data_IF_571773331495
#
_entry.id   IF_571773331495
#
_cell.length_a   1.000
_cell.length_b   1.000
_cell.length_c   1.000
_cell.angle_alpha   90.00
_cell.angle_beta   90.00
_cell.angle_gamma   90.00
#
_symmetry.space_group_name_H-M   'P 1'
#
loop_
_entity.id
_entity.type
_entity.pdbx_description
1 polymer ?
#
# COMPACT_ATOMS: atom_id res chain seq x y z
N UNK A 1 -31.05 58.71 46.30
CA UNK A 1 -30.16 57.92 45.62
C UNK A 1 -30.82 57.27 44.99
N UNK A 2 -30.58 56.93 43.16
CA UNK A 2 -30.46 55.57 42.41
C UNK A 2 -29.64 56.38 40.97
N UNK A 3 -28.63 55.92 40.81
CA UNK A 3 -27.73 56.21 39.42
C UNK A 3 -27.91 55.15 39.02
N UNK A 4 -28.31 55.58 37.45
CA UNK A 4 -28.17 55.23 36.63
C UNK A 4 -26.75 54.82 35.27
N UNK A 5 -26.06 53.64 34.98
CA UNK A 5 -24.87 53.50 34.49
C UNK A 5 -25.64 53.04 33.15
N UNK A 6 -25.02 53.69 31.86
CA UNK A 6 -25.29 52.97 30.40
C UNK A 6 -24.21 51.75 30.76
N UNK A 7 -24.60 50.68 30.02
CA UNK A 7 -23.77 49.59 29.61
C UNK A 7 -23.84 49.79 28.55
N UNK A 8 -22.42 49.75 27.83
CA UNK A 8 -21.93 49.49 26.48
C UNK A 8 -22.16 48.38 25.76
N UNK A 9 -22.75 47.87 24.81
CA UNK A 9 -23.17 46.88 24.45
C UNK A 9 -21.69 46.18 23.44
N UNK A 10 -20.96 45.23 24.00
CA UNK A 10 -20.04 44.23 23.93
C UNK A 10 -20.78 43.51 23.08
N UNK A 11 -20.24 43.95 22.06
CA UNK A 11 -21.34 42.26 21.01
C UNK A 11 -19.57 41.29 21.17
N UNK A 12 -19.50 40.27 21.86
CA UNK A 12 -18.69 39.06 21.86
C UNK A 12 -19.34 38.16 21.06
N UNK A 13 -18.50 38.06 19.74
CA UNK A 13 -17.70 37.44 18.55
C UNK A 13 -17.45 36.42 19.10
N UNK A 14 -18.32 35.45 19.99
CA UNK A 14 -18.18 34.28 20.41
C UNK A 14 -17.33 33.85 19.03
N UNK A 15 -15.94 33.34 18.95
CA UNK A 15 -15.85 32.63 17.66
C UNK A 15 -16.13 31.11 18.68
N UNK A 16 -16.72 30.10 17.83
CA UNK A 16 -16.49 28.95 17.86
C UNK A 16 -15.19 28.59 17.17
N UNK A 17 -14.54 27.92 17.78
CA UNK A 17 -13.45 27.22 17.34
C UNK A 17 -14.00 26.18 17.10
N UNK A 18 -14.58 25.88 15.72
CA UNK A 18 -15.01 24.55 15.40
C UNK A 18 -14.01 23.63 16.00
N UNK A 19 -14.33 22.76 16.62
CA UNK A 19 -13.44 21.28 16.62
C UNK A 19 -13.68 20.85 15.60
N UNK A 20 -12.67 20.47 15.04
CA UNK A 20 -12.22 19.29 13.59
C UNK A 20 -13.07 18.16 14.42
N UNK A 21 -14.04 17.58 13.80
CA UNK A 21 -14.62 16.53 13.76
C UNK A 21 -13.83 15.76 13.13
N UNK A 22 -12.60 15.18 13.09
CA UNK A 22 -12.44 13.85 12.41
C UNK A 22 -12.88 13.27 12.19
N UNK A 23 -13.67 13.36 10.76
CA UNK A 23 -14.82 12.07 10.25
C UNK A 23 -13.60 11.03 10.77
N UNK A 24 -14.15 9.68 11.80
CA UNK A 24 -13.31 8.54 11.76
C UNK A 24 -13.73 7.98 10.53
N UNK A 25 -12.61 7.61 9.59
CA UNK A 25 -12.98 7.28 8.02
C UNK A 25 -12.83 5.68 8.43
N UNK A 26 -13.56 5.32 7.69
CA UNK A 26 -13.81 3.78 7.83
C UNK A 26 -12.50 3.00 7.37
N UNK A 27 -11.86 1.83 7.82
CA UNK A 27 -10.84 1.34 7.43
C UNK A 27 -11.22 0.49 5.97
N UNK A 28 -10.14 0.63 5.28
CA UNK A 28 -10.36 -0.05 4.25
C UNK A 28 -9.65 -1.30 3.69
N UNK A 29 -10.17 -2.01 2.52
CA UNK A 29 -9.44 -3.09 1.98
C UNK A 29 -7.92 -3.27 2.13
N UNK A 30 -7.90 -2.26 1.17
CA UNK A 30 -6.44 -1.90 1.55
C UNK A 30 -5.65 -1.89 2.72
N UNK A 31 -5.97 -0.71 3.35
CA UNK A 31 -5.08 -0.48 5.05
C UNK A 31 -5.48 -2.13 5.44
N UNK A 32 -6.37 -3.09 5.38
CA UNK A 32 -6.04 -4.33 5.97
C UNK A 32 -4.80 -5.11 5.14
N UNK A 33 -5.10 -4.91 3.90
CA UNK A 33 -4.28 -5.60 3.05
C UNK A 33 -2.68 -5.60 3.35
N UNK A 34 -2.52 -4.29 3.70
CA UNK A 34 -0.98 -3.30 3.75
C UNK A 34 -0.86 -3.83 5.31
N UNK A 35 -1.75 -3.56 5.86
CA UNK A 35 -1.35 -3.54 7.53
C UNK A 35 -0.96 -5.32 8.18
N UNK A 36 -1.84 -5.92 7.15
CA UNK A 36 -1.38 -7.63 7.12
C UNK A 36 0.01 -8.50 7.08
N UNK A 37 0.33 -7.43 5.47
CA UNK A 37 1.33 -8.02 4.74
C UNK A 37 2.44 -7.24 5.53
N UNK A 38 2.25 -6.39 5.91
CA UNK A 38 3.96 -5.39 7.38
C UNK A 38 3.99 -6.60 7.96
N UNK A 39 3.42 -7.65 8.86
CA UNK A 39 3.95 -8.59 9.66
C UNK A 39 4.51 -9.50 8.85
N UNK A 40 4.86 -9.81 7.34
CA UNK A 40 5.56 -10.71 7.34
C UNK A 40 7.02 -11.25 7.57
N UNK A 41 7.17 -12.61 7.67
CA UNK A 41 8.04 -13.28 8.85
C UNK A 41 8.38 -12.80 9.92
N UNK A 42 6.89 -12.43 10.76
CA UNK A 42 7.33 -12.27 12.41
C UNK A 42 7.13 -13.87 12.56
N UNK A 43 8.20 -14.19 13.62
CA UNK A 43 8.12 -15.44 13.91
C UNK A 43 7.15 -16.11 14.58
N UNK A 44 6.75 -17.86 14.88
CA UNK A 44 5.92 -18.16 15.11
C UNK A 44 6.40 -18.26 16.80
N UNK A 45 4.92 -17.94 17.61
CA UNK A 45 5.45 -18.16 18.93
C UNK A 45 4.19 -19.02 19.67
N UNK A 46 3.96 -19.94 19.94
CA UNK A 46 2.47 -20.51 20.33
C UNK A 46 1.97 -19.35 21.79
N UNK A 47 0.71 -18.97 21.46
CA UNK A 47 0.27 -18.21 23.06
C UNK A 47 1.03 -16.54 22.74
N UNK A 48 2.17 -16.42 21.71
CA UNK A 48 3.08 -15.49 21.98
C UNK A 48 2.21 -14.05 21.51
N UNK A 49 2.42 -13.01 21.75
CA UNK A 49 1.43 -11.51 21.51
C UNK A 49 2.53 -10.80 21.41
N UNK A 50 3.86 -10.86 20.95
CA UNK A 50 4.88 -9.53 20.71
C UNK A 50 5.37 -10.00 19.67
N UNK A 51 5.09 -9.21 18.14
CA UNK A 51 6.16 -9.19 17.45
C UNK A 51 7.54 -9.57 16.98
N UNK A 52 8.03 -8.84 17.88
CA UNK A 52 9.64 -9.04 17.97
C UNK A 52 10.13 -10.61 18.57
N UNK A 53 9.33 -11.07 19.55
CA UNK A 53 9.76 -12.86 19.71
C UNK A 53 8.82 -13.43 19.52
N UNK A 54 7.58 -13.60 18.86
CA UNK A 54 6.96 -14.10 17.94
C UNK A 54 5.54 -14.02 17.94
N UNK A 55 4.39 -14.24 17.57
CA UNK A 55 2.71 -14.51 17.83
C UNK A 55 2.28 -15.58 17.29
N UNK A 56 0.96 -16.11 17.88
CA UNK A 56 0.63 -17.37 17.03
C UNK A 56 -0.39 -17.21 16.47
N UNK A 57 -1.04 -17.38 15.93
CA UNK A 57 -2.18 -17.25 14.57
C UNK A 57 -3.24 -16.17 14.75
N UNK A 58 -3.73 -16.47 16.04
CA UNK A 58 -4.67 -15.34 16.79
C UNK A 58 -4.19 -14.22 17.44
N UNK A 59 -3.12 -14.20 17.52
CA UNK A 59 -2.38 -13.19 17.81
C UNK A 59 -2.40 -11.66 17.03
N UNK A 60 -2.08 -12.76 16.05
CA UNK A 60 -1.37 -12.54 14.92
C UNK A 60 -2.47 -11.30 14.25
N UNK A 61 -3.59 -12.13 13.96
CA UNK A 61 -4.96 -11.70 13.60
C UNK A 61 -5.87 -10.29 14.54
N UNK A 62 -5.65 -10.37 15.48
CA UNK A 62 -5.74 -9.35 16.97
C UNK A 62 -4.99 -7.98 16.40
N UNK A 63 -3.53 -8.29 16.24
CA UNK A 63 -2.63 -6.84 16.12
C UNK A 63 -2.83 -6.53 14.83
N UNK A 64 -3.36 -7.20 13.57
CA UNK A 64 -3.92 -6.82 11.80
C UNK A 64 -4.81 -6.07 12.83
N UNK A 65 -6.20 -6.22 13.06
CA UNK A 65 -8.11 -5.76 12.88
C UNK A 65 -7.18 -4.63 14.43
N UNK A 66 -7.01 -5.01 14.91
CA UNK A 66 -6.72 -3.60 16.15
C UNK A 66 -6.34 -2.16 15.46
N UNK A 67 -5.37 -2.64 14.67
CA UNK A 67 -4.89 -1.29 14.27
C UNK A 67 -5.90 -0.58 12.87
N UNK A 68 -6.96 -1.32 12.89
CA UNK A 68 -7.71 -0.75 12.22
C UNK A 68 -9.15 -0.80 12.70
N UNK A 69 -9.11 -0.40 14.33
CA UNK A 69 -10.43 0.00 15.68
C UNK A 69 -11.11 -1.51 15.71
N UNK A 70 -10.92 -2.58 15.18
CA UNK A 70 -11.51 -3.94 15.58
C UNK A 70 -11.15 -4.64 16.84
N UNK A 71 -11.77 -4.66 17.13
CA UNK A 71 -11.01 -5.84 18.50
C UNK A 71 -11.50 -7.32 18.44
N UNK A 72 -10.64 -8.31 18.31
CA UNK A 72 -10.73 -9.68 18.77
C UNK A 72 -10.43 -9.96 19.66
N UNK A 73 -11.38 -11.56 19.81
CA UNK A 73 -10.72 -12.55 20.54
C UNK A 73 -9.67 -13.27 20.47
N UNK A 74 -9.06 -13.23 21.82
CA UNK A 74 -7.63 -13.85 21.94
C UNK A 74 -7.63 -15.27 21.25
N UNK A 75 -8.66 -16.34 21.30
CA UNK A 75 -7.83 -17.52 20.50
C UNK A 75 -8.42 -17.85 18.99
N UNK A 76 -8.09 -18.92 18.41
CA UNK A 76 -8.59 -18.88 17.04
C UNK A 76 -10.28 -19.48 17.63
N UNK A 77 -10.44 -20.72 18.40
CA UNK A 77 -11.80 -20.83 18.43
C UNK A 77 -12.86 -20.03 19.25
N UNK A 78 -11.90 -18.80 19.56
CA UNK A 78 -12.97 -17.87 20.22
C UNK A 78 -13.04 -16.73 19.02
N UNK A 79 -12.15 -16.82 18.09
CA UNK A 79 -12.66 -15.89 17.11
C UNK A 79 -13.67 -16.29 16.16
N UNK A 80 -13.74 -18.02 16.39
CA UNK A 80 -14.71 -18.45 15.09
C UNK A 80 -16.15 -18.31 15.84
N UNK A 81 -15.93 -18.43 17.04
CA UNK A 81 -17.62 -17.65 17.42
C UNK A 81 -17.88 -15.94 16.94
N UNK A 82 -16.97 -15.32 16.88
CA UNK A 82 -17.48 -14.14 16.42
C UNK A 82 -17.49 -13.77 15.23
N UNK A 83 -18.61 -12.46 14.84
CA UNK A 83 -18.92 -12.32 13.55
C UNK A 83 -19.87 -13.01 12.51
N UNK A 84 -19.70 -13.14 11.10
CA UNK A 84 -20.77 -13.82 10.31
C UNK A 84 -20.58 -14.87 9.90
N UNK A 85 -20.81 -15.84 10.14
CA UNK A 85 -20.74 -17.37 9.05
C UNK A 85 -20.60 -16.99 7.56
N UNK A 86 -19.51 -17.22 6.80
CA UNK A 86 -19.34 -16.53 5.57
C UNK A 86 -19.21 -18.53 4.92
N UNK A 87 -19.85 -18.54 3.66
CA UNK A 87 -19.52 -19.55 2.61
C UNK A 87 -18.30 -19.48 2.00
N UNK A 88 -17.46 -20.98 1.89
CA UNK A 88 -16.30 -20.63 0.81
C UNK A 88 -15.84 -20.17 -0.34
N UNK A 89 -17.54 -20.34 -0.66
CA UNK A 89 -17.16 -19.41 -2.26
C UNK A 89 -17.85 -17.86 -2.13
N UNK A 90 -18.26 -17.52 -0.76
CA UNK A 90 -18.64 -16.01 -1.18
C UNK A 90 -17.64 -15.25 0.23
N UNK A 91 -15.84 -15.62 -0.15
CA UNK A 91 -15.08 -15.34 0.81
C UNK A 91 -14.91 -14.17 0.16
N UNK A 92 -14.48 -12.94 0.78
CA UNK A 92 -14.66 -11.07 0.60
C UNK A 92 -12.88 -10.97 1.39
N UNK A 93 -12.09 -10.17 1.02
CA UNK A 93 -10.61 -9.69 1.71
C UNK A 93 -11.11 -9.34 2.91
N UNK A 94 -10.70 -9.53 4.13
CA UNK A 94 -10.48 -9.25 5.07
C UNK A 94 -12.09 -10.76 6.03
N UNK A 95 -12.15 -11.47 5.21
CA UNK A 95 -12.48 -12.51 6.26
C UNK A 95 -11.82 -13.62 6.83
N UNK A 96 -11.91 -13.76 8.08
CA UNK A 96 -11.12 -15.09 8.78
C UNK A 96 -11.53 -15.99 8.39
N UNK A 97 -10.27 -16.80 8.36
CA UNK A 97 -10.81 -17.96 7.88
C UNK A 97 -9.85 -19.30 8.74
N UNK A 98 -10.61 -20.09 8.97
CA UNK A 98 -10.15 -21.36 10.00
C UNK A 98 -10.03 -22.57 9.39
N UNK A 99 -8.85 -23.06 10.42
CA UNK A 99 -8.34 -24.31 9.68
C UNK A 99 -8.02 -25.69 11.18
N UNK A 100 -8.18 -26.71 10.88
CA UNK A 100 -7.65 -27.66 12.03
C UNK A 100 -6.84 -28.81 11.68
N UNK A 101 -5.36 -27.94 12.28
CA UNK A 101 -4.24 -28.18 11.82
C UNK A 101 -3.41 -29.00 12.85
N UNK A 102 -4.43 -29.44 14.09
CA UNK A 102 -4.08 -29.76 15.43
C UNK A 102 -4.78 -31.56 15.70
N UNK A 103 -5.90 -31.91 14.74
CA UNK A 103 -6.56 -33.01 14.62
C UNK A 103 -7.96 -32.81 15.13
N UNK A 104 -8.84 -31.91 15.98
CA UNK A 104 -9.73 -31.57 16.23
C UNK A 104 -10.34 -30.21 16.21
N UNK A 105 -11.07 -29.85 15.71
CA UNK A 105 -11.96 -28.50 15.84
C UNK A 105 -11.17 -27.39 15.08
N UNK A 106 -11.32 -26.48 16.03
CA UNK A 106 -10.61 -25.10 15.23
C UNK A 106 -9.08 -24.77 15.66
N UNK A 107 -8.44 -25.25 15.16
CA UNK A 107 -6.78 -25.37 15.42
C UNK A 107 -5.44 -23.72 15.37
N UNK A 108 -6.42 -23.58 14.17
CA UNK A 108 -5.89 -22.00 13.28
C UNK A 108 -6.27 -20.95 12.72
N UNK A 109 -6.45 -19.70 12.81
CA UNK A 109 -6.94 -18.61 11.69
C UNK A 109 -5.87 -18.04 11.44
N UNK A 110 -6.48 -17.40 9.70
CA UNK A 110 -5.49 -16.50 9.22
C UNK A 110 -6.28 -15.38 8.73
N UNK A 111 -6.01 -14.20 7.77
CA UNK A 111 -6.85 -13.44 7.11
C UNK A 111 -7.40 -13.76 6.09
N UNK A 112 -8.25 -13.68 5.27
CA UNK A 112 -8.05 -13.82 3.75
C UNK A 112 -7.85 -12.83 3.27
N UNK A 113 -6.92 -12.52 2.11
CA UNK A 113 -6.22 -11.67 1.31
C UNK A 113 -7.01 -11.83 -0.52
N UNK A 114 -7.87 -11.86 -0.92
CA UNK A 114 -8.38 -12.70 -2.25
C UNK A 114 -7.87 -13.74 -3.24
N UNK A 115 -7.96 -13.98 -4.03
CA UNK A 115 -7.82 -15.37 -4.95
C UNK A 115 -7.10 -16.64 -4.51
N UNK A 116 -8.14 -16.99 -3.29
CA UNK A 116 -7.40 -18.42 -2.23
C UNK A 116 -6.30 -18.03 -1.34
N UNK A 117 -5.84 -16.78 -1.82
CA UNK A 117 -4.66 -16.62 -0.49
C UNK A 117 -5.15 -16.19 0.59
N UNK A 118 -4.68 -16.28 2.21
CA UNK A 118 -4.63 -16.13 3.01
C UNK A 118 -3.52 -15.92 3.96
N UNK A 119 -3.28 -14.97 4.52
CA UNK A 119 -1.68 -14.55 5.47
C UNK A 119 -2.28 -15.29 7.19
N UNK A 120 -1.51 -15.75 7.33
CA UNK A 120 -0.86 -16.34 9.37
C UNK A 120 0.18 -16.20 9.59
N UNK A 121 0.38 -16.54 10.48
CA UNK A 121 1.30 -16.73 11.62
C UNK A 121 1.52 -18.37 11.37
N UNK A 122 2.30 -19.07 10.90
CA UNK A 122 2.44 -20.37 10.67
C UNK A 122 3.65 -20.87 11.97
N UNK A 123 4.06 -22.54 12.08
CA UNK A 123 4.93 -22.18 13.05
C UNK A 123 6.19 -22.85 12.04
N UNK A 124 6.27 -22.88 11.14
CA UNK A 124 7.13 -23.26 9.87
C UNK A 124 8.02 -21.70 9.51
N UNK A 125 7.37 -21.03 9.15
CA UNK A 125 7.90 -19.80 8.83
C UNK A 125 7.58 -18.58 8.80
N UNK A 126 6.86 -18.70 10.51
CA UNK A 126 6.18 -17.47 10.99
C UNK A 126 4.84 -16.75 9.89
N UNK A 127 4.46 -15.21 9.58
CA UNK A 127 3.66 -15.11 9.08
C UNK A 127 4.04 -14.77 7.73
N UNK A 128 3.41 -15.67 7.24
CA UNK A 128 3.20 -15.92 5.21
C UNK A 128 2.42 -16.19 4.30
N UNK A 129 2.13 -16.14 3.52
CA UNK A 129 1.07 -16.07 2.93
C UNK A 129 0.79 -17.67 2.12
N UNK A 130 -0.38 -18.16 2.28
CA UNK A 130 -0.56 -19.90 1.92
C UNK A 130 -1.39 -19.48 0.73
N UNK A 131 -1.92 -20.68 0.29
CA UNK A 131 -3.45 -20.93 -0.76
C UNK A 131 -4.25 -21.65 -0.01
N UNK A 132 -5.61 -21.07 0.57
CA UNK A 132 -6.62 -22.13 0.89
C UNK A 132 -6.73 -23.79 0.38
N UNK A 133 -6.84 -23.08 -0.56
CA UNK A 133 -6.81 -24.39 -1.65
C UNK A 133 -5.74 -24.95 -2.31
N UNK A 134 -4.67 -25.22 -1.14
CA UNK A 134 -3.28 -25.97 -1.20
C UNK A 134 -3.79 -27.15 -1.09
N UNK A 135 -3.55 -28.39 -1.94
CA UNK A 135 -3.53 -29.28 -1.82
C UNK A 135 -3.04 -30.57 -1.39
N UNK A 136 -2.00 -29.87 -0.88
CA UNK A 136 -0.88 -30.99 0.35
C UNK A 136 -1.04 -30.56 1.39
N UNK A 137 -1.50 -29.19 1.83
CA UNK A 137 -2.13 -29.18 3.64
C UNK A 137 -3.03 -27.83 4.01
N UNK A 138 -3.19 -27.14 3.24
CA UNK A 138 -4.53 -25.74 3.51
C UNK A 138 -5.61 -26.24 3.31
N UNK A 139 -6.03 -27.35 2.18
CA UNK A 139 -7.42 -27.51 1.44
C UNK A 139 -8.25 -28.37 2.26
N UNK A 140 -7.15 -29.60 2.36
CA UNK A 140 -8.11 -31.09 3.15
C UNK A 140 -8.50 -30.15 4.91
N UNK A 141 -7.86 -29.22 5.55
CA UNK A 141 -7.77 -28.65 6.59
C UNK A 141 -8.97 -27.49 6.94
N UNK A 142 -9.28 -27.20 5.73
CA UNK A 142 -10.22 -25.97 6.06
C UNK A 142 -11.93 -26.19 6.75
N UNK A 143 -12.08 -25.68 7.29
CA UNK A 143 -12.82 -25.28 8.59
C UNK A 143 -14.19 -24.82 7.99
N UNK A 144 -14.29 -23.35 8.14
CA UNK A 144 -15.00 -22.38 7.91
C UNK A 144 -14.07 -20.90 7.95
N UNK A 145 -14.88 -19.93 7.29
CA UNK A 145 -15.18 -18.77 7.51
C UNK A 145 -15.70 -17.73 8.16
N UNK A 146 -15.32 -16.40 8.98
CA UNK A 146 -16.00 -15.15 9.45
C UNK A 146 -15.69 -14.26 9.75
N UNK A 147 -16.61 -13.43 8.63
CA UNK A 147 -16.80 -11.52 8.95
C UNK A 147 -17.14 -11.01 9.73
N UNK A 148 -16.01 -10.14 10.37
CA UNK A 148 -15.75 -9.42 11.53
C UNK A 148 -16.57 -8.04 11.23
N UNK A 149 -16.01 -7.51 10.10
CA UNK A 149 -16.66 -5.68 9.75
C UNK A 149 -16.46 -5.84 8.41
N UNK A 150 -17.27 -4.94 7.94
CA UNK A 150 -17.18 -4.38 6.59
C UNK A 150 -16.42 -3.87 6.31
N UNK A 151 -15.28 -3.87 5.98
CA UNK A 151 -14.13 -2.86 5.12
C UNK A 151 -14.93 -2.33 4.05
N UNK A 152 -14.90 -0.77 3.82
CA UNK A 152 -14.87 -0.56 2.52
C UNK A 152 -14.35 -0.40 1.62
N UNK A 153 -14.44 -1.45 0.56
CA UNK A 153 -14.00 -1.67 -1.00
C UNK A 153 -13.13 0.10 -1.55
N UNK A 154 -12.58 0.70 -0.97
CA UNK A 154 -11.93 1.35 -2.01
C UNK A 154 -12.17 0.39 -3.75
N UNK A 155 -12.90 0.55 -4.41
CA UNK A 155 -12.98 -0.50 -5.93
C UNK A 155 -11.95 -1.38 -5.84
N UNK A 156 -11.76 -2.33 -5.43
CA UNK A 156 -10.85 -3.67 -6.17
C UNK A 156 -11.19 -5.26 -6.10
N UNK A 157 -12.35 -5.21 -6.42
CA UNK A 157 -13.10 -6.22 -6.74
C UNK A 157 -12.40 -7.37 -7.60
N UNK A 158 -11.91 -8.74 -7.37
CA UNK A 158 -11.78 -9.81 -7.79
C UNK A 158 -10.54 -10.17 -8.94
N UNK A 159 -9.33 -10.74 -8.61
CA UNK A 159 -9.10 -11.43 -9.34
C UNK A 159 -8.84 -13.27 -9.80
N UNK A 160 -9.75 -12.80 -10.54
CA UNK A 160 -8.92 -14.44 -11.05
C UNK A 160 -8.09 -13.00 -12.26
N UNK A 161 -6.99 -14.25 -12.19
CA UNK A 161 -5.76 -13.61 -13.10
C UNK A 161 -6.26 -12.62 -14.26
N UNK A 162 -6.04 -11.32 -13.95
CA UNK A 162 -6.37 -10.42 -14.42
C UNK A 162 -5.51 -8.52 -14.41
N UNK A 163 -5.64 -8.04 -15.42
CA UNK A 163 -4.65 -6.77 -15.68
C UNK A 163 -4.35 -5.83 -14.28
N UNK A 164 -3.06 -5.00 -14.11
CA UNK A 164 -3.06 -3.72 -13.52
C UNK A 164 -4.23 -3.26 -13.49
N UNK A 165 -5.04 -2.34 -12.31
CA UNK A 165 -5.36 -1.37 -12.61
C UNK A 165 -4.89 0.16 -12.66
N UNK A 166 -4.58 0.70 -13.92
CA UNK A 166 -4.15 2.08 -13.90
C UNK A 166 -4.96 3.28 -13.58
N UNK A 167 -6.04 2.59 -13.44
CA UNK A 167 -7.39 4.00 -12.64
C UNK A 167 -6.35 4.25 -11.36
N UNK A 168 -5.84 3.46 -10.61
CA UNK A 168 -5.22 3.81 -9.03
C UNK A 168 -4.04 3.72 -9.21
N UNK A 169 -2.96 2.96 -10.04
CA UNK A 169 -1.66 3.02 -10.06
C UNK A 169 -0.99 3.83 -11.18
N UNK A 170 -0.04 4.40 -11.37
CA UNK A 170 0.64 4.55 -12.47
C UNK A 170 1.88 4.08 -12.71
N UNK A 171 1.20 3.92 -14.25
CA UNK A 171 1.92 2.87 -15.10
C UNK A 171 3.37 3.65 -15.93
N UNK A 172 4.24 2.92 -16.02
CA UNK A 172 5.60 3.63 -16.81
C UNK A 172 4.88 4.42 -17.92
N UNK A 173 3.91 4.24 -18.88
CA UNK A 173 3.25 5.02 -19.76
C UNK A 173 2.81 6.45 -19.10
N UNK A 174 2.28 6.47 -18.01
CA UNK A 174 1.15 7.03 -17.29
C UNK A 174 2.21 8.08 -17.02
N UNK A 175 3.53 7.46 -16.43
CA UNK A 175 4.86 8.29 -16.02
C UNK A 175 5.42 9.35 -16.80
N UNK A 176 5.63 8.67 -17.74
CA UNK A 176 5.89 9.40 -19.49
C UNK A 176 5.21 10.31 -19.78
N UNK A 177 4.20 10.46 -20.14
CA UNK A 177 3.11 11.07 -20.31
C UNK A 177 3.12 12.49 -19.21
N UNK A 178 3.32 12.49 -17.90
CA UNK A 178 3.44 13.80 -16.77
C UNK A 178 4.40 13.95 -16.67
N UNK A 179 5.62 13.33 -16.73
CA UNK A 179 6.98 13.87 -17.02
C UNK A 179 7.50 14.62 -18.29
N UNK A 180 7.07 14.16 -19.39
CA UNK A 180 7.38 14.86 -20.71
C UNK A 180 6.40 16.31 -20.62
N UNK A 181 5.08 16.42 -20.76
CA UNK A 181 4.49 17.57 -20.30
C UNK A 181 5.25 18.22 -19.12
N UNK A 182 5.65 18.06 -17.83
CA UNK A 182 6.28 18.83 -16.78
C UNK A 182 7.25 19.57 -17.48
N UNK A 183 8.09 18.74 -17.82
CA UNK A 183 9.04 19.14 -18.90
C UNK A 183 9.45 19.70 -19.91
N UNK A 184 7.89 19.82 -20.82
CA UNK A 184 7.27 20.57 -21.82
C UNK A 184 8.70 20.37 -23.00
N UNK A 185 8.66 18.90 -22.54
CA UNK A 185 9.55 17.63 -24.05
C UNK A 185 8.32 18.12 -25.28
N UNK A 186 8.76 17.99 -26.48
CA UNK A 186 8.12 17.72 -27.45
C UNK A 186 8.15 16.03 -27.62
N UNK A 187 7.38 15.98 -28.33
CA UNK A 187 6.52 14.59 -28.01
C UNK A 187 5.76 13.91 -29.49
N UNK A 188 5.90 14.97 -30.77
CA UNK A 188 5.64 14.96 -31.56
C UNK A 188 6.16 13.72 -32.68
N UNK A 189 7.12 13.28 -32.41
CA UNK A 189 7.74 11.92 -32.56
C UNK A 189 7.35 10.42 -31.95
N UNK A 190 6.31 10.08 -32.54
CA UNK A 190 5.51 8.86 -32.10
C UNK A 190 6.66 7.24 -32.68
N UNK A 191 7.64 7.60 -33.22
CA UNK A 191 8.35 6.78 -33.64
C UNK A 191 9.19 6.33 -32.82
N UNK A 192 8.66 5.82 -31.80
CA UNK A 192 9.61 4.74 -30.82
C UNK A 192 10.73 4.03 -30.95
N UNK A 193 11.70 4.05 -30.29
CA UNK A 193 12.70 3.08 -30.17
C UNK A 193 12.51 2.11 -29.13
N UNK A 194 11.63 1.72 -28.68
CA UNK A 194 11.03 0.72 -27.69
C UNK A 194 10.08 -0.24 -28.70
N UNK A 195 11.05 -1.72 -28.59
CA UNK A 195 10.57 -2.31 -29.37
C UNK A 195 8.84 -2.89 -29.12
N UNK A 196 8.46 -2.51 -27.82
CA UNK A 196 6.56 -2.79 -27.59
C UNK A 196 5.91 -1.83 -27.40
N UNK A 197 6.36 -0.54 -28.30
CA UNK A 197 5.49 0.27 -28.21
C UNK A 197 4.99 1.19 -29.49
N UNK A 198 4.22 0.87 -29.69
CA UNK A 198 3.68 0.93 -31.42
C UNK A 198 3.44 2.48 -31.44
N UNK A 199 3.68 3.20 -32.88
CA UNK A 199 3.94 4.11 -32.94
C UNK A 199 2.29 5.41 -32.72
N UNK A 200 1.31 3.99 -32.70
CA UNK A 200 -0.48 4.05 -32.09
C UNK A 200 -0.39 4.75 -30.96
N UNK A 201 0.54 3.96 -30.09
CA UNK A 201 0.22 4.30 -28.78
C UNK A 201 0.28 5.82 -28.45
N UNK A 202 -1.12 6.07 -27.43
CA UNK A 202 -0.38 7.41 -26.88
C UNK A 202 0.52 7.70 -25.81
N UNK A 203 1.58 6.88 -25.10
CA UNK A 203 2.90 6.79 -24.91
C UNK A 203 4.00 7.04 -26.09
N UNK A 204 3.82 7.10 -27.18
CA UNK A 204 4.64 6.76 -27.59
C UNK A 204 6.05 7.66 -28.05
N UNK A 205 5.25 8.89 -28.37
CA UNK A 205 6.22 10.47 -28.18
C UNK A 205 6.91 10.88 -27.11
N UNK A 206 6.16 10.13 -26.04
CA UNK A 206 6.76 10.54 -24.09
C UNK A 206 7.67 9.37 -24.08
N UNK A 207 7.61 8.33 -24.33
CA UNK A 207 8.35 7.31 -24.03
C UNK A 207 9.72 7.47 -25.04
N UNK A 208 9.42 7.61 -25.89
CA UNK A 208 10.29 8.48 -26.97
C UNK A 208 11.51 9.28 -26.40
N UNK A 209 10.76 10.83 -26.53
CA UNK A 209 11.45 12.06 -25.49
C UNK A 209 12.50 11.47 -24.47
N UNK A 210 11.97 10.91 -23.61
CA UNK A 210 12.61 10.35 -22.14
C UNK A 210 13.71 8.92 -22.75
N UNK A 211 13.61 8.32 -23.64
CA UNK A 211 14.47 7.89 -23.58
C UNK A 211 16.07 8.10 -24.16
N UNK A 212 15.63 9.53 -25.38
CA UNK A 212 16.78 10.28 -25.36
C UNK A 212 17.29 11.06 -24.91
N UNK A 213 16.80 11.58 -23.56
CA UNK A 213 16.93 12.08 -22.33
C UNK A 213 17.92 11.01 -21.47
N UNK A 214 17.82 9.86 -21.68
CA UNK A 214 18.36 8.95 -20.98
C UNK A 214 17.87 8.31 -19.50
N UNK A 215 16.64 8.52 -19.48
CA UNK A 215 15.31 8.65 -18.27
C UNK A 215 15.06 7.18 -18.02
N UNK A 216 14.62 6.66 -19.47
CA UNK A 216 14.05 5.80 -19.66
C UNK A 216 15.01 4.71 -20.89
N UNK A 217 15.70 3.51 -20.12
CA UNK A 217 16.40 3.08 -21.30
C UNK A 217 15.68 1.42 -21.33
N UNK A 218 14.31 1.42 -20.95
CA UNK A 218 13.97 -0.03 -21.07
C UNK A 218 14.00 -1.37 -19.79
N UNK A 219 13.61 -2.47 -20.33
CA UNK A 219 13.92 -3.59 -19.43
C UNK A 219 15.26 -4.47 -19.99
N UNK A 220 15.80 -5.64 -19.77
CA UNK A 220 16.98 -6.65 -20.34
C UNK A 220 16.87 -6.54 -21.48
N UNK A 221 15.19 -6.40 -22.37
CA UNK A 221 15.22 -7.03 -23.88
C UNK A 221 14.50 -5.69 -24.05
N UNK A 222 15.39 -4.50 -23.73
CA UNK A 222 14.58 -2.92 -24.54
C UNK A 222 13.72 -2.67 -24.19
N UNK A 223 12.26 -3.50 -23.66
CA UNK A 223 10.68 -3.34 -23.95
C UNK A 223 10.71 -1.95 -22.67
N UNK A 224 10.05 -1.12 -23.11
CA UNK A 224 9.92 -0.07 -22.17
C UNK A 224 8.08 -0.64 -21.35
N UNK A 225 7.77 -1.53 -21.52
CA UNK A 225 7.08 -1.87 -20.78
C UNK A 225 5.51 -0.77 -20.24
N UNK A 226 4.60 -0.31 -21.06
CA UNK A 226 3.64 1.07 -21.16
C UNK A 226 3.39 0.83 -19.65
N UNK A 227 2.29 -0.38 -20.01
CA UNK A 227 1.39 -0.65 -19.11
C UNK A 227 1.65 -1.90 -17.96
N UNK A 228 3.04 -1.57 -17.37
CA UNK A 228 3.54 -2.19 -16.43
C UNK A 228 3.74 -1.00 -15.62
N UNK A 229 3.36 -1.20 -13.90
CA UNK A 229 3.01 -0.33 -12.61
C UNK A 229 4.78 0.36 -12.21
N UNK A 230 4.98 0.66 -11.58
CA UNK A 230 6.42 1.77 -11.44
C UNK A 230 6.62 1.35 -9.82
N UNK A 231 7.29 1.07 -9.18
CA UNK A 231 7.64 1.02 -7.94
C UNK A 231 8.04 2.23 -7.48
N UNK A 232 8.55 2.88 -6.24
CA UNK A 232 8.54 3.96 -5.19
C UNK A 232 9.90 4.02 -5.84
N UNK A 233 11.04 3.45 -6.05
CA UNK A 233 11.93 3.26 -5.95
C UNK A 233 12.85 3.58 -7.26
N UNK A 234 11.98 3.00 -8.01
CA UNK A 234 11.98 2.98 -10.14
C UNK A 234 11.92 4.40 -10.36
N UNK A 235 10.60 4.82 -9.69
CA UNK A 235 9.78 6.25 -9.82
C UNK A 235 11.25 7.30 -9.20
N UNK A 236 12.09 6.74 -8.28
CA UNK A 236 12.57 7.63 -7.57
C UNK A 236 14.12 8.11 -8.52
N UNK A 237 14.45 6.81 -9.01
CA UNK A 237 15.57 7.40 -9.94
C UNK A 237 15.13 7.89 -11.23
N UNK A 238 14.24 7.83 -11.69
CA UNK A 238 13.57 8.27 -12.89
C UNK A 238 13.50 10.14 -12.61
N UNK A 239 12.73 10.27 -11.77
CA UNK A 239 12.59 12.01 -11.39
C UNK A 239 14.13 12.39 -10.44
N UNK A 240 15.03 11.84 -10.46
CA UNK A 240 16.30 12.10 -10.10
C UNK A 240 17.45 12.49 -11.67
N UNK A 241 16.95 11.24 -12.50
CA UNK A 241 16.99 11.80 -13.67
C UNK A 241 16.94 12.64 -14.80
N UNK A 242 15.50 12.73 -14.73
CA UNK A 242 14.68 13.82 -15.05
C UNK A 242 14.55 15.05 -15.00
N UNK A 243 14.61 15.36 -13.91
CA UNK A 243 14.85 17.19 -13.42
C UNK A 243 16.83 17.00 -13.07
N UNK A 244 17.80 16.09 -13.14
CA UNK A 244 18.72 16.68 -12.79
C UNK A 244 19.15 16.86 -11.87
N UNK A 245 18.38 15.86 -10.16
CA UNK A 245 18.41 16.73 -8.89
C UNK A 245 19.92 16.19 -8.32
N UNK A 246 20.35 17.21 -7.54
CA UNK A 246 21.74 16.78 -6.78
C UNK A 246 20.92 17.23 -5.34
N UNK A 247 21.85 16.42 -4.56
CA UNK A 247 21.15 16.07 -3.15
C UNK A 247 21.54 17.46 -2.64
N UNK A 248 20.45 18.13 -1.90
CA UNK A 248 20.47 19.53 -0.80
C UNK A 248 19.98 19.49 0.42
N UNK A 249 21.34 19.22 0.69
CA UNK A 249 21.14 19.68 2.56
C UNK A 249 21.19 17.94 2.93
N UNK A 250 20.72 17.70 4.28
CA UNK A 250 20.59 16.66 4.52
C UNK A 250 19.39 15.55 4.38
N UNK A 251 19.73 14.14 3.95
CA UNK A 251 18.78 13.18 3.46
C UNK A 251 18.62 12.91 4.52
N UNK A 252 16.84 11.92 4.46
CA UNK A 252 16.10 10.96 5.20
C UNK A 252 16.62 9.84 4.87
N UNK A 253 17.16 9.33 6.80
CA UNK A 253 17.21 7.87 6.57
C UNK A 253 15.80 7.06 6.73
N UNK A 254 15.62 5.52 5.53
CA UNK A 254 14.63 4.75 5.62
C UNK A 254 15.37 3.94 5.78
N UNK A 255 14.35 3.00 6.99
CA UNK A 255 15.06 1.70 7.39
C UNK A 255 14.98 0.85 6.38
N UNK A 256 13.62 1.19 5.37
CA UNK A 256 13.51 0.04 4.19
C UNK A 256 14.76 0.08 2.94
N UNK A 257 15.48 1.20 3.44
CA UNK A 257 16.40 1.77 2.21
C UNK A 257 17.47 1.48 2.66
N UNK A 258 18.40 0.63 2.92
CA UNK A 258 19.59 0.37 3.60
C UNK A 258 20.55 1.29 2.24
N UNK A 259 21.64 1.82 2.68
CA UNK A 259 22.65 1.86 1.93
C UNK A 259 23.54 0.84 0.81
N UNK A 260 22.85 -0.31 0.82
CA UNK A 260 23.40 -0.96 0.19
C UNK A 260 22.27 -1.30 -1.07
N UNK A 261 21.12 -0.96 -1.05
CA UNK A 261 19.61 -0.93 -2.06
C UNK A 261 20.51 0.25 -2.99
N UNK A 262 20.38 -0.78 -4.55
CA UNK A 262 19.72 0.37 -5.16
C UNK A 262 19.54 1.67 -5.55
N UNK A 263 18.48 2.08 -4.93
CA UNK A 263 17.61 2.93 -4.94
C UNK A 263 17.21 4.33 -3.84
N UNK A 264 18.88 3.32 -2.85
CA UNK A 264 18.95 4.23 -1.97
C UNK A 264 19.94 5.74 -2.39
N UNK A 265 20.59 6.29 -2.82
CA UNK A 265 21.44 7.34 -3.49
C UNK A 265 20.06 7.96 -4.17
N UNK A 266 18.90 7.89 -4.48
CA UNK A 266 18.05 8.43 -5.37
C UNK A 266 16.86 8.83 -4.63
N UNK A 267 16.86 8.23 -3.52
CA UNK A 267 15.69 8.30 -2.86
C UNK A 267 16.63 9.19 -1.25
N UNK A 268 17.67 9.55 -1.16
CA UNK A 268 18.48 10.21 -0.31
C UNK A 268 17.99 11.42 -0.96
N UNK A 269 18.55 11.54 -2.18
CA UNK A 269 18.07 13.04 -3.02
C UNK A 269 16.70 13.41 -3.11
N UNK A 270 15.96 12.96 -3.22
CA UNK A 270 14.32 12.95 -3.30
C UNK A 270 14.23 13.41 -1.95
N UNK A 271 14.55 12.70 -0.86
CA UNK A 271 14.58 13.26 0.56
C UNK A 271 14.69 14.38 1.02
N UNK A 272 16.13 14.74 0.99
CA UNK A 272 17.30 15.80 1.17
C UNK A 272 16.10 17.03 0.22
N UNK A 273 16.05 17.19 -0.99
CA UNK A 273 15.03 18.07 -1.46
C UNK A 273 13.40 18.47 -1.43
N UNK A 274 13.11 17.64 -0.25
CA UNK A 274 11.67 17.98 0.79
C UNK A 274 11.13 17.07 -0.53
N UNK A 275 10.82 16.85 -1.61
CA UNK A 275 10.43 15.58 -2.58
C UNK A 275 9.45 14.87 -2.00
N UNK A 276 10.13 14.00 -0.89
CA UNK A 276 9.49 12.85 -0.05
C UNK A 276 9.90 12.84 1.30
N UNK A 277 8.82 12.57 2.06
CA UNK A 277 8.77 12.45 3.58
C UNK A 277 8.77 10.87 3.69
N UNK A 278 8.79 10.09 3.00
CA UNK A 278 8.48 8.49 3.17
C UNK A 278 6.79 8.02 3.08
N UNK A 279 7.05 7.39 3.64
CA UNK A 279 5.19 6.65 3.90
C UNK A 279 5.09 6.71 5.86
N UNK A 280 5.69 7.19 6.25
CA UNK A 280 5.77 7.33 8.18
C UNK A 280 6.43 6.22 8.39
N UNK A 281 6.83 6.09 10.12
CA UNK A 281 7.87 5.22 10.67
C UNK A 281 9.12 4.66 10.19
N UNK A 282 9.59 6.23 9.47
CA UNK A 282 11.18 5.57 8.92
C UNK A 282 11.01 4.86 7.94
N UNK A 283 9.49 4.39 6.79
CA UNK A 283 10.17 3.70 6.07
C UNK A 283 10.19 4.52 4.61
N UNK A 284 10.09 4.69 3.70
CA UNK A 284 9.76 4.76 2.11
C UNK A 284 8.70 4.36 1.04
N UNK A 285 8.95 3.12 1.76
CA UNK A 285 7.82 2.19 0.38
C UNK A 285 8.54 1.76 -0.64
N UNK A 286 10.40 1.54 -0.76
CA UNK A 286 10.49 1.46 -1.96
C UNK A 286 10.77 0.29 -2.82
N UNK A 287 9.73 -0.83 -2.67
CA UNK A 287 8.82 -1.60 -3.59
C UNK A 287 7.57 -1.35 -3.74
N UNK A 288 7.13 -0.62 -2.85
CA UNK A 288 5.67 0.00 -3.15
C UNK A 288 5.41 0.61 -4.66
N UNK A 289 4.34 -0.31 -5.09
CA UNK A 289 3.61 0.48 -6.44
C UNK A 289 3.79 2.05 -6.05
N UNK A 290 3.31 2.92 -7.42
CA UNK A 290 3.18 4.61 -7.02
C UNK A 290 1.98 4.59 -7.43
N UNK A 291 1.19 5.04 -6.98
CA UNK A 291 -0.30 5.36 -7.17
C UNK A 291 -0.48 6.64 -7.70
N UNK A 292 -1.27 6.54 -8.82
CA UNK A 292 -1.46 8.27 -9.67
C UNK A 292 -1.81 9.73 -8.50
N UNK A 293 -1.93 9.61 -7.72
CA UNK A 293 -1.87 10.66 -6.52
C UNK A 293 -0.85 10.92 -5.78
N UNK A 294 0.13 9.79 -5.98
CA UNK A 294 1.52 10.39 -5.02
C UNK A 294 2.44 10.82 -6.36
N UNK A 295 2.03 9.59 -7.38
CA UNK A 295 2.54 10.55 -8.29
C UNK A 295 2.50 12.31 -8.57
N UNK A 296 1.63 12.54 -8.73
CA UNK A 296 1.25 13.95 -8.62
C UNK A 296 1.49 15.00 -7.95
N UNK A 297 1.69 14.26 -6.52
CA UNK A 297 2.12 14.68 -5.10
C UNK A 297 4.03 14.89 -5.41
N UNK A 298 4.63 13.79 -6.17
CA UNK A 298 6.27 14.11 -6.35
C UNK A 298 6.14 14.94 -7.31
N UNK A 299 5.62 15.16 -8.52
CA UNK A 299 5.59 15.90 -9.67
C UNK A 299 4.90 17.71 -8.69
N UNK A 300 4.33 18.07 -8.29
CA UNK A 300 4.14 19.05 -7.44
C UNK A 300 5.12 19.36 -6.47
N UNK A 301 5.68 19.42 -6.22
CA UNK A 301 6.74 19.46 -4.97
C UNK A 301 8.48 19.85 -6.04
N UNK A 302 8.05 18.92 -7.23
CA UNK A 302 9.28 19.45 -7.85
C UNK A 302 9.12 20.81 -8.69
N UNK A 303 7.83 20.90 -8.84
CA UNK A 303 7.41 22.10 -9.19
C UNK A 303 7.72 23.63 -8.03
N UNK A 304 8.19 23.69 -7.28
CA UNK A 304 8.49 24.29 -5.95
C UNK A 304 9.87 24.76 -5.67
#
# INVERSE_FOLDING_TARGET
>A
MKKRWLLPIFASFMFFTGVGVHDAQAATIADLTSTAKAYIGVPYQYGGTDIKTGVDCSAYTQIVFSKLGISLQRTSTAQYQQGTSIAKNQLKTGDLVFFNTSGSGVSHVGIYIGDSNFISATTSSGVKIDKINDPYYWGSRYVGAKRIANFTENDLGEVKGTEVDFSVYASRGEVALKLANQLHLDTSNSNSSFPDVSPSSKYAGAAEALKKLGVFTGDVNGKFNAGSPITRGQLSKVLVEAFHLKQQGTALQFVDVPSSHWANNYVAILSSNKITIGKGNNMFGVEDNVTLVQLDTFLQRLAQ
#
